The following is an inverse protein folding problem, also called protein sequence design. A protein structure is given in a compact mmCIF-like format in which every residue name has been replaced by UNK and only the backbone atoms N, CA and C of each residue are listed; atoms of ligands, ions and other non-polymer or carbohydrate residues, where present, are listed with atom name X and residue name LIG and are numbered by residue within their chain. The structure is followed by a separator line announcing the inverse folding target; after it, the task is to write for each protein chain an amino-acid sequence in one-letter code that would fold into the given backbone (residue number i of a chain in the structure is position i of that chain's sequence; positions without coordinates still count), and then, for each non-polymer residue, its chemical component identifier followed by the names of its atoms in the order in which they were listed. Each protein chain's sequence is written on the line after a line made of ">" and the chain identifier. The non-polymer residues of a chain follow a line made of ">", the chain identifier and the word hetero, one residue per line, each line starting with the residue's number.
data_IF_408076888250
#
_entry.id   IF_408076888250
#
_cell.length_a   1.000
_cell.length_b   1.000
_cell.length_c   1.000
_cell.angle_alpha   90.00
_cell.angle_beta   90.00
_cell.angle_gamma   90.00
#
_symmetry.space_group_name_H-M   'P 1'
#
loop_
_entity.id
_entity.type
_entity.pdbx_description
1 polymer ?
#
# COMPACT_ATOMS: atom_id res chain seq x y z
N UNK A 1 -5.13 -17.46 -19.23
CA UNK A 1 -4.10 -16.10 -19.55
C UNK A 1 -4.49 -15.36 -18.21
N UNK A 2 -3.58 -15.18 -17.46
CA UNK A 2 -3.93 -13.79 -16.58
C UNK A 2 -3.92 -12.80 -16.81
N UNK A 3 -4.40 -11.70 -16.17
CA UNK A 3 -4.92 -10.41 -16.79
C UNK A 3 -3.35 -9.14 -16.78
N UNK A 4 -2.21 -9.98 -16.19
CA UNK A 4 -1.00 -9.57 -16.18
C UNK A 4 -0.12 -10.17 -17.13
N UNK A 5 -0.29 -10.85 -18.18
CA UNK A 5 0.42 -11.69 -18.65
C UNK A 5 1.72 -10.59 -19.43
N UNK A 6 2.78 -11.11 -19.25
CA UNK A 6 3.97 -10.27 -19.63
C UNK A 6 3.76 -8.84 -19.51
N UNK A 7 3.18 -8.17 -17.99
CA UNK A 7 3.52 -7.24 -17.64
C UNK A 7 4.97 -7.11 -16.80
N UNK A 8 5.35 -5.85 -16.33
CA UNK A 8 6.58 -6.04 -15.25
C UNK A 8 5.83 -4.94 -14.39
N UNK A 9 6.32 -5.06 -13.23
CA UNK A 9 5.51 -4.34 -11.97
C UNK A 9 6.80 -4.18 -11.34
N UNK A 10 6.92 -3.05 -10.42
CA UNK A 10 7.47 -2.46 -9.46
C UNK A 10 6.83 -2.87 -7.68
N UNK A 11 6.74 -3.21 -6.86
CA UNK A 11 6.48 -2.70 -5.61
C UNK A 11 6.78 -2.72 -4.93
N UNK A 12 7.04 -1.29 -3.68
CA UNK A 12 7.32 -1.23 -2.50
C UNK A 12 6.67 -1.92 -1.36
N UNK A 13 7.65 -2.11 0.09
CA UNK A 13 7.13 -3.18 1.45
C UNK A 13 6.35 -4.12 0.36
N UNK A 14 6.88 -5.01 -0.52
CA UNK A 14 6.39 -6.00 -1.44
C UNK A 14 6.91 -7.28 -0.15
N UNK A 15 7.18 -7.19 0.52
CA UNK A 15 8.01 -8.60 1.91
C UNK A 15 6.90 -8.75 2.40
N UNK A 16 5.46 -8.22 2.61
CA UNK A 16 4.95 -8.52 4.45
C UNK A 16 3.23 -8.13 3.72
N UNK A 17 2.05 -8.30 4.71
CA UNK A 17 1.00 -8.39 4.50
C UNK A 17 0.03 -7.84 3.09
N UNK A 18 -0.33 -6.74 2.98
CA UNK A 18 -0.61 -6.48 1.35
C UNK A 18 0.49 -6.72 0.51
N UNK A 19 1.39 -6.01 0.93
CA UNK A 19 2.39 -6.14 -0.60
C UNK A 19 2.95 -7.44 -1.20
N UNK A 20 2.81 -8.38 0.14
CA UNK A 20 3.64 -9.97 -0.58
C UNK A 20 2.00 -10.70 -1.12
N UNK A 21 1.05 -10.53 -0.76
CA UNK A 21 0.22 -10.89 -1.33
C UNK A 21 -0.25 -9.79 -2.32
N UNK A 22 -0.07 -8.82 -2.83
CA UNK A 22 0.10 -8.21 -4.46
C UNK A 22 1.11 -9.06 -5.04
N UNK A 23 2.09 -9.09 -4.53
CA UNK A 23 3.16 -9.99 -5.49
C UNK A 23 2.90 -10.71 -5.66
N UNK A 24 2.64 -12.44 -5.23
CA UNK A 24 2.02 -13.16 -5.04
C UNK A 24 1.02 -13.64 -6.67
N UNK A 25 0.01 -12.37 -6.06
CA UNK A 25 -0.88 -12.00 -7.10
C UNK A 25 -0.55 -12.06 -8.63
N UNK A 26 0.12 -10.89 -8.24
CA UNK A 26 0.43 -10.53 -9.52
C UNK A 26 1.43 -11.45 -10.47
N UNK A 27 2.18 -13.06 -9.91
CA UNK A 27 3.24 -13.37 -10.40
C UNK A 27 2.33 -14.68 -10.94
N UNK A 28 0.89 -14.80 -10.14
CA UNK A 28 -0.21 -15.67 -10.57
C UNK A 28 -1.08 -15.56 -11.98
N UNK A 29 -1.17 -14.18 -11.77
CA UNK A 29 -1.20 -13.35 -13.19
C UNK A 29 -0.64 -13.11 -14.40
N UNK A 30 0.65 -14.12 -14.34
CA UNK A 30 1.09 -14.07 -15.66
C UNK A 30 2.54 -12.68 -15.45
N UNK A 31 2.59 -11.94 -14.83
CA UNK A 31 3.40 -10.65 -14.76
C UNK A 31 4.74 -11.47 -14.00
N UNK A 32 5.91 -10.26 -14.22
CA UNK A 32 7.54 -10.28 -13.40
C UNK A 32 7.29 -9.37 -12.55
N UNK A 33 7.69 -9.47 -11.44
CA UNK A 33 7.49 -8.40 -10.09
C UNK A 33 8.82 -7.71 -9.85
N UNK A 34 9.37 -7.05 -9.83
CA UNK A 34 10.49 -6.22 -8.71
C UNK A 34 9.68 -5.96 -7.69
N UNK A 35 10.27 -6.71 -6.42
CA UNK A 35 10.30 -6.37 -4.81
C UNK A 35 11.30 -5.32 -4.39
N UNK A 36 10.60 -4.45 -3.69
CA UNK A 36 11.42 -3.46 -2.65
C UNK A 36 11.12 -3.54 -1.71
N UNK A 37 12.05 -3.89 -0.93
CA UNK A 37 11.78 -3.55 0.82
C UNK A 37 13.56 -3.40 1.81
N UNK A 38 13.03 -2.98 2.77
CA UNK A 38 14.13 -2.83 3.73
C UNK A 38 14.94 -4.54 4.71
N UNK A 39 13.87 -5.80 4.46
CA UNK A 39 14.43 -6.50 5.43
C UNK A 39 15.07 -7.28 4.44
N UNK A 40 16.36 -7.66 4.42
CA UNK A 40 17.07 -8.76 3.13
C UNK A 40 16.65 -10.38 3.36
N UNK A 41 16.44 -10.78 4.71
CA UNK A 41 15.77 -11.93 5.20
C UNK A 41 14.63 -11.97 4.73
N UNK A 42 13.51 -11.46 4.40
CA UNK A 42 12.14 -11.34 3.82
C UNK A 42 12.26 -11.09 2.38
N UNK A 43 13.03 -10.65 1.82
CA UNK A 43 13.51 -10.38 0.35
C UNK A 43 13.52 -12.06 -0.30
N UNK A 44 14.85 -12.46 0.57
CA UNK A 44 15.26 -13.73 0.39
C UNK A 44 14.48 -15.06 -0.10
N UNK A 45 13.60 -14.89 1.23
CA UNK A 45 12.82 -16.23 1.47
C UNK A 45 11.48 -15.72 0.41
N UNK A 46 11.21 -14.36 -0.35
CA UNK A 46 10.44 -14.50 -1.31
C UNK A 46 11.14 -14.46 -2.44
N UNK A 47 12.04 -14.58 -2.71
CA UNK A 47 12.61 -14.91 -4.23
C UNK A 47 12.62 -16.47 -3.68
N UNK A 48 13.22 -16.89 -3.08
CA UNK A 48 13.27 -18.32 -2.93
C UNK A 48 11.95 -19.18 -3.28
N UNK A 49 10.87 -18.72 -2.97
CA UNK A 49 9.31 -19.22 -3.00
C UNK A 49 8.95 -18.42 -4.75
N UNK A 50 9.27 -17.94 -5.00
CA UNK A 50 8.28 -17.01 -6.41
C UNK A 50 9.53 -16.82 -7.36
N UNK A 51 11.13 -17.37 -6.99
CA UNK A 51 11.98 -17.49 -8.35
C UNK A 51 12.32 -16.66 -9.06
N UNK A 52 12.40 -17.09 -10.63
CA UNK A 52 12.77 -16.30 -11.26
C UNK A 52 11.20 -15.48 -12.04
N UNK A 53 10.71 -15.57 -11.55
CA UNK A 53 9.36 -14.63 -11.71
C UNK A 53 8.97 -13.02 -10.81
N UNK A 54 10.42 -12.93 -9.42
CA UNK A 54 10.32 -12.06 -8.92
C UNK A 54 12.18 -11.50 -9.43
N UNK A 55 12.51 -9.97 -9.06
CA UNK A 55 14.06 -9.61 -8.10
C UNK A 55 13.22 -9.24 -6.89
N UNK A 56 14.41 -9.14 -6.41
CA UNK A 56 14.45 -8.07 -4.97
C UNK A 56 15.20 -7.15 -5.12
N UNK A 57 14.92 -5.66 -4.58
CA UNK A 57 16.16 -5.05 -4.03
C UNK A 57 16.00 -4.67 -2.36
N UNK A 58 16.94 -4.62 -2.00
CA UNK A 58 16.57 -3.85 -0.24
C UNK A 58 17.13 -2.06 -0.86
N UNK A 59 16.00 -1.43 -0.05
CA UNK A 59 15.95 -0.30 -0.12
C UNK A 59 14.58 -0.01 1.26
N UNK A 60 15.22 1.71 1.07
CA UNK A 60 14.39 2.34 2.11
C UNK A 60 13.40 3.36 0.86
N UNK A 61 11.69 3.47 1.20
CA UNK A 61 11.44 4.25 0.32
C UNK A 61 11.46 5.77 0.41
N UNK A 62 12.09 5.93 1.61
CA UNK A 62 12.10 7.47 2.17
C UNK A 62 13.52 7.86 1.31
N UNK A 63 14.49 7.24 0.53
CA UNK A 63 15.51 7.54 -0.08
C UNK A 63 15.76 7.94 -1.41
N UNK A 64 15.84 8.67 -2.34
CA UNK A 64 15.59 9.12 -3.35
C UNK A 64 16.64 8.23 -4.31
N UNK A 65 17.57 7.79 -3.66
CA UNK A 65 18.42 6.85 -4.61
C UNK A 65 18.64 4.97 -4.86
N UNK A 66 17.02 5.10 -3.52
CA UNK A 66 16.85 3.35 -3.40
C UNK A 66 15.71 3.11 -4.46
N UNK A 67 14.44 4.46 -4.28
CA UNK A 67 13.90 4.40 -5.60
C UNK A 67 14.50 4.02 -7.23
N UNK A 68 15.50 5.15 -7.11
CA UNK A 68 16.17 4.85 -8.68
C UNK A 68 16.76 3.43 -8.97
N UNK A 69 17.42 3.16 -7.95
CA UNK A 69 18.00 1.58 -8.05
C UNK A 69 16.89 0.45 -8.13
N UNK A 70 16.14 0.84 -7.38
CA UNK A 70 14.76 -0.01 -7.73
C UNK A 70 14.33 0.02 -8.65
N UNK A 71 13.84 1.04 -9.94
CA UNK A 71 13.12 1.00 -11.17
C UNK A 71 14.54 0.55 -12.01
N UNK A 72 15.92 0.92 -11.75
CA UNK A 72 16.73 0.61 -12.54
C UNK A 72 16.93 -0.54 -12.96
N UNK A 73 17.25 -1.27 -11.73
CA UNK A 73 17.48 -2.87 -11.51
C UNK A 73 15.75 -3.65 -12.51
N UNK A 74 14.57 -2.63 -12.30
CA UNK A 74 13.49 -3.34 -12.78
C UNK A 74 13.60 -2.97 -14.17
N UNK A 75 14.10 -2.86 -14.85
CA UNK A 75 13.88 -2.30 -16.34
C UNK A 75 15.95 -2.95 -16.81
N UNK A 76 16.59 -2.88 -15.78
CA UNK A 76 17.53 -4.16 -16.24
C UNK A 76 17.28 -5.48 -16.12
N UNK A 77 16.89 -5.82 -15.65
CA UNK A 77 15.95 -7.55 -15.51
C UNK A 77 14.95 -7.50 -16.24
N UNK A 78 13.86 -6.68 -16.72
CA UNK A 78 13.20 -7.04 -17.49
C UNK A 78 12.70 -6.24 -18.90
N UNK A 79 13.28 -5.10 -18.59
CA UNK A 79 13.69 -4.22 -19.97
C UNK A 79 12.30 -3.29 -19.90
N UNK A 80 11.78 -3.80 -19.25
CA UNK A 80 10.41 -2.56 -19.20
C UNK A 80 10.05 -2.43 -17.71
N UNK A 81 9.04 -1.11 -17.76
CA UNK A 81 8.25 -1.24 -16.05
C UNK A 81 6.66 -0.77 -16.83
N UNK A 82 5.34 -1.66 -16.27
CA UNK A 82 4.20 -1.30 -16.80
C UNK A 82 3.48 -1.17 -15.74
N UNK A 83 3.66 -1.10 -14.40
CA UNK A 83 2.99 -0.73 -13.31
C UNK A 83 3.75 -0.92 -11.68
N UNK A 84 3.66 0.35 -11.66
CA UNK A 84 4.05 1.28 -9.96
C UNK A 84 3.28 0.68 -8.73
N UNK A 85 3.28 0.45 -8.08
CA UNK A 85 2.76 0.16 -6.36
C UNK A 85 3.76 0.78 -5.27
N UNK A 86 2.71 1.62 -5.02
CA UNK A 86 3.08 2.44 -3.78
C UNK A 86 2.94 1.63 -2.78
N UNK A 87 3.67 1.01 -2.04
CA UNK A 87 2.45 0.18 -0.76
C UNK A 87 3.17 0.17 0.97
N UNK A 88 4.39 0.57 0.97
CA UNK A 88 5.20 0.43 2.15
C UNK A 88 5.05 1.38 2.96
N UNK A 89 4.11 1.31 4.29
CA UNK A 89 3.89 2.14 5.48
C UNK A 89 4.02 1.45 6.25
N UNK A 90 4.20 2.53 7.53
CA UNK A 90 4.61 2.06 8.64
C UNK A 90 2.79 2.88 9.60
N UNK A 91 2.53 2.56 10.83
CA UNK A 91 1.33 3.03 11.41
C UNK A 91 1.72 3.59 12.70
N UNK A 92 0.42 4.37 13.49
CA UNK A 92 1.08 5.38 14.62
C UNK A 92 0.29 4.54 15.90
N UNK A 93 -0.45 3.31 15.87
CA UNK A 93 -0.80 2.69 16.67
C UNK A 93 -1.93 3.28 17.44
N UNK A 94 -2.71 3.71 16.95
CA UNK A 94 -4.00 5.17 17.15
C UNK A 94 -3.57 5.84 18.34
N UNK A 95 -2.06 6.31 18.14
CA UNK A 95 -1.52 6.86 19.17
C UNK A 95 -2.53 8.89 18.92
N UNK A 96 -3.38 9.14 20.44
CA UNK A 96 -3.70 10.46 20.16
C UNK A 96 -2.41 11.44 20.11
N UNK A 97 -3.02 12.67 19.93
CA UNK A 97 -2.85 13.71 19.82
C UNK A 97 -1.54 14.34 21.36
N UNK A 98 -2.71 14.43 21.90
CA UNK A 98 -2.29 14.40 23.42
C UNK A 98 -1.56 13.46 24.35
N UNK A 99 -0.90 11.94 23.86
CA UNK A 99 -0.46 11.27 24.05
C UNK A 99 1.19 11.22 23.36
N UNK A 100 1.19 12.23 22.22
CA UNK A 100 2.80 12.02 21.72
C UNK A 100 3.49 13.10 22.90
N UNK A 101 4.40 13.40 23.23
CA UNK A 101 5.25 13.89 24.01
C UNK A 101 5.76 15.17 23.01
N UNK A 102 5.80 16.03 22.98
CA UNK A 102 6.43 17.55 22.68
C UNK A 102 7.84 16.99 21.55
N UNK A 103 8.48 16.36 22.90
CA UNK A 103 10.05 16.37 22.24
C UNK A 103 10.09 15.29 20.89
N UNK A 104 8.89 14.32 21.27
CA UNK A 104 9.21 13.06 20.08
C UNK A 104 8.07 13.44 19.06
N UNK A 105 7.56 14.49 19.12
CA UNK A 105 6.74 14.83 18.26
C UNK A 105 7.39 15.06 16.36
N UNK A 106 8.25 15.86 16.49
CA UNK A 106 8.34 16.10 15.36
C UNK A 106 9.44 14.78 14.79
N UNK A 107 10.31 13.48 15.78
CA UNK A 107 10.74 12.73 14.87
C UNK A 107 9.44 11.51 14.41
N UNK A 108 8.61 11.58 15.70
CA UNK A 108 6.92 10.57 14.68
C UNK A 108 6.77 10.97 13.61
N UNK A 109 6.77 12.14 13.38
CA UNK A 109 6.00 12.69 11.93
C UNK A 109 6.74 12.60 11.26
N UNK A 110 8.35 13.03 11.31
CA UNK A 110 9.15 13.36 10.25
C UNK A 110 9.22 11.68 9.76
N UNK A 111 9.75 11.03 10.61
CA UNK A 111 9.17 9.15 10.23
C UNK A 111 8.20 8.68 9.67
N UNK A 112 6.80 8.97 9.96
CA UNK A 112 5.76 8.68 9.22
C UNK A 112 5.66 8.83 8.19
N UNK A 113 5.71 10.16 7.51
CA UNK A 113 5.91 11.38 6.73
C UNK A 113 6.24 10.84 5.74
N UNK A 114 7.98 11.02 6.05
CA UNK A 114 8.72 10.35 5.05
C UNK A 114 8.24 8.71 4.21
N UNK A 115 7.80 8.01 5.26
CA UNK A 115 7.65 6.57 4.92
C UNK A 115 6.17 6.79 4.15
N UNK A 116 4.99 7.09 4.47
CA UNK A 116 3.82 7.33 3.82
C UNK A 116 3.38 8.02 3.02
N UNK A 117 3.97 9.31 3.05
CA UNK A 117 3.98 10.27 1.76
C UNK A 117 4.91 10.46 0.84
N UNK A 118 6.21 10.98 1.87
CA UNK A 118 7.21 11.19 0.63
C UNK A 118 7.68 10.26 -0.39
N UNK A 119 7.70 8.67 0.34
CA UNK A 119 8.46 7.24 -0.15
C UNK A 119 7.24 7.29 -1.49
N UNK A 120 6.14 7.66 -1.49
CA UNK A 120 5.26 7.03 -2.58
C UNK A 120 5.25 8.34 -3.54
N UNK A 121 5.56 9.71 -3.22
CA UNK A 121 6.27 10.72 -4.25
C UNK A 121 7.72 10.41 -5.13
N UNK A 122 8.41 9.97 -4.08
CA UNK A 122 10.04 9.68 -4.75
C UNK A 122 9.78 8.49 -5.62
N UNK A 123 9.16 7.72 -5.17
CA UNK A 123 9.00 6.33 -6.06
C UNK A 123 8.39 6.70 -7.32
N UNK A 124 7.01 7.27 -7.66
CA UNK A 124 6.42 7.69 -8.33
C UNK A 124 6.84 8.53 -9.44
N UNK A 125 7.98 9.12 -8.97
CA UNK A 125 8.99 10.33 -9.88
C UNK A 125 9.95 9.04 -10.22
N UNK A 126 10.36 8.34 -9.73
CA UNK A 126 11.83 7.71 -10.35
C UNK A 126 11.04 6.75 -11.36
N UNK A 127 10.18 6.42 -11.17
CA UNK A 127 9.17 5.37 -12.05
C UNK A 127 8.43 6.08 -13.45
N UNK A 128 8.37 6.96 -13.57
CA UNK A 128 7.72 8.12 -14.31
C UNK A 128 8.02 8.01 -15.74
N UNK A 129 9.21 8.20 -15.67
CA UNK A 129 9.98 8.05 -17.34
C UNK A 129 9.32 6.40 -17.92
N UNK A 130 9.78 5.47 -17.38
CA UNK A 130 9.43 4.22 -17.94
C UNK A 130 8.31 3.93 -17.87
N UNK A 131 7.07 4.06 -16.98
CA UNK A 131 5.74 4.52 -16.85
C UNK A 131 5.51 5.39 -18.28
N UNK A 132 5.68 6.10 -18.56
CA UNK A 132 5.21 6.61 -19.61
C UNK A 132 5.61 6.07 -21.18
N UNK A 133 7.13 6.13 -21.09
CA UNK A 133 7.02 4.71 -22.14
C UNK A 133 6.02 3.47 -22.34
N UNK A 134 5.77 2.91 -21.32
CA UNK A 134 4.61 1.82 -21.36
C UNK A 134 3.28 2.44 -21.13
N UNK A 135 3.00 3.60 -21.05
CA UNK A 135 1.89 3.82 -21.03
C UNK A 135 1.21 3.45 -19.73
N UNK A 136 1.55 3.21 -18.79
CA UNK A 136 1.72 2.41 -17.99
C UNK A 136 0.56 2.74 -16.57
N UNK A 137 0.99 2.54 -15.47
CA UNK A 137 0.20 2.50 -14.28
C UNK A 137 0.66 3.26 -12.73
N UNK A 138 0.02 3.70 -12.15
CA UNK A 138 0.24 3.81 -10.75
C UNK A 138 -0.76 3.41 -10.13
N UNK A 139 -0.26 2.54 -8.81
CA UNK A 139 -1.23 2.12 -7.91
C UNK A 139 -0.74 2.38 -6.18
N UNK A 140 -1.52 3.34 -5.27
CA UNK A 140 -0.93 3.58 -4.26
C UNK A 140 -2.12 2.94 -2.86
N UNK A 141 -1.17 2.34 -2.22
CA UNK A 141 -2.02 1.70 -1.19
C UNK A 141 -2.12 2.52 -0.11
N UNK A 142 -3.75 3.46 0.15
CA UNK A 142 -4.05 4.65 1.08
C UNK A 142 -4.44 2.99 2.70
N UNK A 143 -6.02 3.66 2.91
CA UNK A 143 -6.27 3.40 3.97
C UNK A 143 -8.44 3.84 3.79
N UNK A 144 -8.69 3.41 4.54
CA UNK A 144 -10.07 3.82 4.89
C UNK A 144 -9.80 4.96 5.83
N UNK A 145 -8.83 4.94 6.28
CA UNK A 145 -8.22 6.44 7.47
C UNK A 145 -7.90 7.39 6.28
N UNK A 146 -8.28 7.23 4.88
CA UNK A 146 -8.08 8.55 4.02
C UNK A 146 -9.49 9.32 3.84
N UNK A 147 -10.37 8.80 4.37
CA UNK A 147 -11.88 9.73 4.47
C UNK A 147 -12.26 9.35 5.44
N UNK A 148 -11.87 8.78 6.22
CA UNK A 148 -12.93 8.51 7.72
C UNK A 148 -11.49 8.75 9.24
N UNK A 149 -12.08 9.15 9.67
CA UNK A 149 -11.37 8.92 11.31
C UNK A 149 -11.72 7.75 11.91
N UNK A 150 -10.85 7.47 12.76
CA UNK A 150 -11.02 6.00 13.70
C UNK A 150 -10.28 4.64 13.09
N UNK A 151 -9.62 4.86 11.89
CA UNK A 151 -8.54 4.26 11.80
C UNK A 151 -7.34 4.02 11.96
N UNK A 152 -6.62 5.10 13.02
CA UNK A 152 -5.81 5.30 13.10
C UNK A 152 -5.39 6.14 14.21
N UNK A 153 -4.60 6.45 14.47
CA UNK A 153 -3.64 8.13 15.27
C UNK A 153 -3.64 9.21 13.98
N UNK A 154 -3.53 10.26 14.87
CA UNK A 154 -3.74 11.65 14.31
C UNK A 154 -2.51 11.64 13.02
N UNK A 155 -1.39 11.23 13.22
CA UNK A 155 -0.28 11.32 11.98
C UNK A 155 -0.81 10.68 11.11
N UNK A 156 -1.17 8.82 11.27
CA UNK A 156 -1.59 8.01 10.00
C UNK A 156 -2.66 8.74 9.14
N UNK A 157 -4.06 8.94 9.87
CA UNK A 157 -5.01 9.31 9.43
C UNK A 157 -4.64 10.51 8.50
N UNK A 158 -4.26 11.41 9.34
CA UNK A 158 -3.40 13.01 8.24
C UNK A 158 -2.34 12.23 6.77
N UNK A 159 -1.63 11.52 7.04
CA UNK A 159 -0.70 10.86 6.22
C UNK A 159 -1.83 10.21 4.80
N UNK A 160 -2.61 9.71 5.46
CA UNK A 160 -3.32 8.50 4.32
C UNK A 160 -3.95 9.82 3.67
N UNK A 161 -4.39 10.91 4.14
CA UNK A 161 -5.40 11.82 3.63
C UNK A 161 -4.89 12.73 2.33
N UNK A 162 -3.69 12.72 2.93
CA UNK A 162 -2.54 13.15 2.21
C UNK A 162 -2.42 12.80 0.57
N UNK A 163 -2.54 11.30 0.46
CA UNK A 163 -2.66 10.27 -0.71
C UNK A 163 -4.10 10.60 -1.44
N UNK A 164 -4.66 10.91 -0.76
CA UNK A 164 -6.23 11.13 -2.17
C UNK A 164 -5.34 12.54 -2.88
N UNK A 165 -4.95 13.83 -1.99
CA UNK A 165 -4.55 14.53 -2.88
C UNK A 165 -3.35 14.11 -3.49
N UNK A 166 -2.25 13.21 -3.61
CA UNK A 166 -0.96 13.29 -4.06
C UNK A 166 -1.70 12.07 -5.73
N UNK A 167 -2.58 11.25 -5.62
CA UNK A 167 -3.59 10.66 -6.46
C UNK A 167 -3.74 11.03 -7.59
N UNK A 168 -4.97 12.46 -6.88
CA UNK A 168 -5.81 13.37 -8.01
C UNK A 168 -4.97 13.95 -8.71
N UNK A 169 -3.55 14.77 -8.02
CA UNK A 169 -2.62 15.55 -8.83
C UNK A 169 -2.06 15.13 -9.37
N UNK A 170 -1.31 13.46 -9.60
CA UNK A 170 -0.29 12.41 -10.64
C UNK A 170 -1.00 12.49 -11.66
N UNK A 171 -3.16 12.18 -11.28
CA UNK A 171 -3.72 11.48 -12.48
C UNK A 171 -3.85 12.77 -13.13
N UNK A 172 -3.80 13.72 -12.75
CA UNK A 172 -3.88 15.00 -13.69
C UNK A 172 -2.66 15.35 -14.62
N UNK A 173 -1.63 15.30 -13.86
CA UNK A 173 0.09 15.78 -14.19
C UNK A 173 0.54 14.90 -15.25
N UNK A 174 -0.29 13.24 -15.00
CA UNK A 174 0.48 12.42 -15.75
C UNK A 174 -0.37 11.76 -17.18
N UNK A 175 -1.75 11.58 -17.20
CA UNK A 175 -2.58 12.23 -17.88
C UNK A 175 -2.09 12.89 -19.33
N UNK A 176 -2.16 12.09 -20.75
CA UNK A 176 -2.72 11.06 -20.45
C UNK A 176 -1.98 9.66 -20.74
N UNK A 177 -0.66 9.66 -20.36
CA UNK A 177 0.57 8.77 -20.59
C UNK A 177 0.26 7.63 -19.38
N UNK A 178 0.06 8.33 -18.51
CA UNK A 178 -0.06 7.34 -17.12
C UNK A 178 -1.67 7.50 -16.15
N UNK A 179 -1.84 6.43 -15.97
CA UNK A 179 -3.16 5.80 -15.31
C UNK A 179 -2.58 6.36 -13.79
N UNK A 180 -3.13 7.02 -12.25
CA UNK A 180 -2.81 7.11 -11.58
C UNK A 180 -3.82 6.25 -10.75
N UNK A 181 -4.17 5.19 -9.74
CA UNK A 181 -5.72 5.39 -8.72
C UNK A 181 -5.02 4.75 -7.46
N UNK A 182 -6.02 4.58 -6.65
CA UNK A 182 -5.66 3.57 -5.04
C UNK A 182 -6.18 2.50 -4.69
N UNK A 183 -6.15 2.31 -3.85
CA UNK A 183 -6.55 1.29 -2.91
C UNK A 183 -6.82 1.66 -1.73
N UNK A 184 -8.11 1.65 -1.13
CA UNK A 184 -8.27 2.08 0.30
C UNK A 184 -8.51 1.11 1.51
N UNK A 185 -7.85 -0.03 1.98
CA UNK A 185 -7.85 -1.09 2.24
C UNK A 185 -8.63 -0.80 3.85
N UNK A 186 -9.48 -1.60 4.43
CA UNK A 186 -9.74 -1.60 5.84
C UNK A 186 -8.86 -2.54 6.73
N UNK A 187 -9.48 -2.28 7.47
CA UNK A 187 -8.86 -3.36 8.88
C UNK A 187 -8.44 -4.97 8.26
N UNK A 188 -7.20 -5.04 8.50
CA UNK A 188 -6.65 -6.04 7.37
C UNK A 188 -5.50 -7.01 8.70
N UNK A 189 -5.81 -8.39 8.24
CA UNK A 189 -4.99 -9.28 9.40
C UNK A 189 -3.20 -9.19 8.68
N UNK A 190 -2.41 -7.94 9.11
CA UNK A 190 -1.27 -7.94 8.73
C UNK A 190 -0.42 -7.80 9.61
N UNK A 191 1.28 -8.32 9.79
CA UNK A 191 1.78 -7.49 11.03
C UNK A 191 2.63 -6.30 10.66
N UNK A 192 1.80 -5.44 10.53
CA UNK A 192 2.19 -3.77 10.33
C UNK A 192 2.80 -3.56 11.47
N UNK A 193 3.92 -2.59 11.32
CA UNK A 193 4.81 -2.18 12.36
C UNK A 193 4.76 -1.04 12.86
N UNK A 194 4.76 -0.82 13.90
CA UNK A 194 4.71 0.82 14.71
C UNK A 194 5.80 1.78 13.89
N UNK A 195 6.21 2.87 14.36
CA UNK A 195 6.91 3.95 14.58
C UNK A 195 8.02 3.82 15.71
N UNK A 196 9.21 3.57 14.95
CA UNK A 196 9.88 3.59 16.50
C UNK A 196 10.52 5.09 17.04
N UNK A 197 9.96 5.39 17.97
CA UNK A 197 9.76 6.50 19.10
C UNK A 197 8.10 6.99 19.42
N UNK A 198 7.29 6.29 18.67
CA UNK A 198 5.61 6.63 19.77
C UNK A 198 6.00 5.39 20.14
N UNK A 199 5.95 5.21 21.67
CA UNK A 199 5.88 4.17 22.69
C UNK A 199 5.63 2.63 21.91
N UNK A 200 6.31 2.02 21.69
CA UNK A 200 7.04 0.82 20.65
C UNK A 200 6.16 -0.33 21.20
N UNK A 201 4.99 -0.22 21.02
CA UNK A 201 4.46 -1.78 21.28
C UNK A 201 4.81 -2.87 20.19
N UNK A 202 6.09 -3.27 20.56
CA UNK A 202 6.91 -4.60 20.00
C UNK A 202 5.71 -5.65 19.13
N UNK A 203 4.73 -5.44 19.21
CA UNK A 203 3.58 -6.55 19.33
C UNK A 203 3.10 -6.29 17.67
N UNK A 204 2.84 -6.90 16.97
CA UNK A 204 2.53 -6.50 15.66
C UNK A 204 0.90 -6.56 15.79
N UNK A 205 -0.11 -5.42 14.78
CA UNK A 205 -1.24 -5.02 14.93
C UNK A 205 -2.36 -6.15 14.94
N UNK A 206 -2.34 -7.18 14.45
CA UNK A 206 -2.72 -8.02 14.32
C UNK A 206 -2.62 -8.95 15.33
N UNK A 207 -1.36 -8.91 16.47
CA UNK A 207 -1.15 -9.37 17.59
C UNK A 207 -1.80 -8.87 18.60
N UNK A 208 -2.32 -7.68 18.41
CA UNK A 208 -3.18 -6.43 19.45
C UNK A 208 -4.28 -7.45 20.23
N UNK A 209 -4.48 -7.86 21.30
CA UNK A 209 -5.71 -8.79 21.84
C UNK A 209 -7.38 -7.52 22.19
N UNK A 210 -7.95 -8.07 21.29
CA UNK A 210 -9.12 -7.65 20.70
C UNK A 210 -9.30 -6.41 19.23
N UNK A 211 -8.05 -6.09 18.84
CA UNK A 211 -8.06 -5.49 17.90
C UNK A 211 -9.49 -6.24 16.39
N UNK A 212 -9.25 -7.39 16.31
CA UNK A 212 -9.65 -8.07 15.27
C UNK A 212 -11.45 -8.23 15.62
N UNK A 213 -11.89 -8.17 17.03
CA UNK A 213 -12.88 -8.14 17.20
C UNK A 213 -13.67 -6.55 17.39
N UNK A 214 -12.90 -5.76 17.90
CA UNK A 214 -12.97 -4.65 17.64
C UNK A 214 -13.42 -4.16 16.23
N UNK A 215 -12.64 -4.33 15.37
CA UNK A 215 -12.75 -3.71 13.69
C UNK A 215 -13.58 -4.55 12.98
N UNK A 216 -13.76 -6.23 13.22
CA UNK A 216 -14.95 -6.57 12.69
C UNK A 216 -16.04 -6.31 13.16
N UNK A 217 -16.36 -5.91 14.45
CA UNK A 217 -17.41 -5.13 15.21
C UNK A 217 -17.69 -3.89 14.24
N UNK A 218 -16.93 -2.89 13.57
CA UNK A 218 -16.74 -1.70 13.24
C UNK A 218 -17.57 -1.86 12.31
N UNK A 219 -17.57 -2.44 11.37
CA UNK A 219 -17.81 -3.00 9.81
C UNK A 219 -18.91 -3.51 9.58
N UNK A 220 -20.00 -3.19 8.59
CA UNK A 220 -21.08 -3.89 8.04
C UNK A 220 -20.81 -5.58 7.24
N UNK A 221 -19.82 -5.76 7.28
CA UNK A 221 -19.60 -7.22 6.66
C UNK A 221 -18.99 -7.70 8.05
N UNK A 222 -18.68 -7.61 8.82
CA UNK A 222 -18.67 -7.94 10.44
C UNK A 222 -17.29 -9.29 10.51
N UNK A 223 -16.53 -8.47 9.53
CA UNK A 223 -14.93 -9.07 9.42
C UNK A 223 -13.79 -8.07 9.23
N UNK A 224 -12.35 -8.59 9.46
CA UNK A 224 -11.44 -7.87 8.78
C UNK A 224 -10.74 -8.77 7.79
N UNK A 225 -10.57 -7.71 6.70
CA UNK A 225 -10.24 -8.64 5.37
C UNK A 225 -8.68 -9.63 5.49
N UNK A 226 -8.43 -10.68 4.88
CA UNK A 226 -7.02 -11.15 4.87
C UNK A 226 -6.57 -10.47 3.06
N UNK A 227 -5.28 -10.47 3.44
CA UNK A 227 -4.10 -9.79 2.75
C UNK A 227 -5.00 -9.71 1.38
N UNK A 228 -4.62 -10.92 0.90
CA UNK A 228 -5.13 -11.86 -0.60
C UNK A 228 -6.32 -10.62 -0.79
N UNK A 229 -7.59 -10.57 -0.11
CA UNK A 229 -8.67 -10.11 -0.34
C UNK A 229 -8.75 -8.74 -1.30
N UNK A 230 -7.81 -8.25 -0.93
CA UNK A 230 -7.82 -6.55 -1.57
C UNK A 230 -6.80 -6.76 -2.55
N UNK A 231 -6.41 -8.33 -3.19
CA UNK A 231 -5.50 -8.27 -4.53
C UNK A 231 -6.04 -8.16 -5.64
N UNK A 232 -7.65 -8.40 -5.68
CA UNK A 232 -8.26 -8.51 -7.20
C UNK A 232 -8.15 -6.89 -7.34
N UNK A 233 -8.19 -5.80 -6.66
CA UNK A 233 -8.45 -4.39 -7.12
C UNK A 233 -6.85 -3.83 -7.64
N UNK A 234 -6.02 -4.25 -7.33
CA UNK A 234 -4.62 -4.35 -7.52
C UNK A 234 -4.45 -4.27 -9.20
N UNK A 235 -4.79 -6.10 -9.44
CA UNK A 235 -4.93 -6.50 -10.55
C UNK A 235 -5.61 -5.64 -11.29
N UNK A 236 -6.85 -5.46 -11.12
CA UNK A 236 -8.12 -4.22 -11.99
C UNK A 236 -7.39 -3.14 -12.47
N UNK A 237 -6.96 -2.41 -11.47
CA UNK A 237 -6.53 -1.62 -11.70
C UNK A 237 -5.03 -1.49 -12.63
N UNK A 238 -3.95 -2.57 -12.39
CA UNK A 238 -3.04 -2.37 -13.39
C UNK A 238 -3.29 -3.31 -15.08
N UNK A 239 -4.45 -3.88 -14.82
CA UNK A 239 -4.75 -4.40 -16.31
C UNK A 239 -4.96 -3.13 -17.18
N UNK A 240 -4.59 -2.98 -18.26
CA UNK A 240 -4.61 -2.01 -19.51
C UNK A 240 -6.02 -2.18 -19.96
N UNK A 241 -6.26 -3.72 -19.91
CA UNK A 241 -7.78 -3.87 -21.33
C UNK A 241 -8.65 -4.03 -20.45
N UNK A 242 -8.85 -3.96 -18.90
CA UNK A 242 -9.71 -4.14 -17.89
C UNK A 242 -9.96 -2.39 -17.04
N UNK A 243 -9.08 -1.37 -17.45
CA UNK A 243 -9.15 -0.20 -16.38
C UNK A 243 -8.55 0.66 -17.23
N UNK A 244 -8.73 0.51 -18.67
CA UNK A 244 -7.55 1.45 -19.73
C UNK A 244 -8.30 3.03 -19.27
N UNK A 245 -9.50 3.25 -18.74
CA UNK A 245 -9.96 4.30 -18.59
C UNK A 245 -10.63 4.87 -17.02
N UNK A 246 -9.90 4.16 -16.61
CA UNK A 246 -9.99 4.43 -14.78
C UNK A 246 -8.59 5.09 -14.63
N UNK A 247 -8.61 6.21 -14.36
CA UNK A 247 -7.35 7.30 -13.47
C UNK A 247 -7.81 8.25 -12.44
N UNK A 248 -7.09 8.55 -11.39
CA UNK A 248 -7.96 9.36 -9.73
C UNK A 248 -9.07 8.78 -9.16
N UNK A 249 -9.38 7.63 -9.40
CA UNK A 249 -10.18 6.63 -8.88
C UNK A 249 -9.38 6.30 -7.34
N UNK A 250 -10.07 5.52 -6.56
CA UNK A 250 -9.66 5.12 -5.08
C UNK A 250 -11.02 3.70 -4.87
N UNK A 251 -10.32 2.47 -5.03
CA UNK A 251 -10.96 1.97 -4.82
C UNK A 251 -11.50 1.41 -3.20
N UNK A 252 -12.51 1.54 -2.52
CA UNK A 252 -12.69 1.33 -1.30
C UNK A 252 -12.81 -0.70 -1.04
N UNK A 253 -11.83 -0.83 -0.32
CA UNK A 253 -12.15 -2.34 0.14
C UNK A 253 -11.82 -2.48 1.58
N UNK A 254 -12.77 -2.18 2.27
CA UNK A 254 -13.00 -1.77 4.04
C UNK A 254 -14.15 -2.51 4.40
N UNK A 255 -14.80 -3.43 3.97
CA UNK A 255 -15.91 -4.33 4.93
C UNK A 255 -17.16 -3.09 4.81
N UNK A 256 -16.82 -1.92 4.51
CA UNK A 256 -18.53 -0.95 4.07
C UNK A 256 -18.13 0.47 5.28
N UNK A 257 -17.29 0.45 5.78
CA UNK A 257 -16.43 1.26 6.66
C UNK A 257 -17.41 2.92 6.91
N UNK A 258 -18.22 3.27 5.26
CA UNK A 258 -18.37 4.57 4.86
C UNK A 258 -19.70 4.35 5.30
N UNK A 259 -20.67 3.23 5.35
CA UNK A 259 -21.85 3.24 6.02
C UNK A 259 -22.23 2.37 7.25
N UNK A 260 -21.10 2.56 8.00
CA UNK A 260 -21.44 2.14 9.34
C UNK A 260 -21.73 2.94 10.16
N UNK A 261 -22.86 2.87 10.68
CA UNK A 261 -24.06 3.25 11.94
C UNK A 261 -23.66 3.14 13.29
N UNK A 262 -24.43 3.54 14.26
CA UNK A 262 -24.27 3.41 15.67
C UNK A 262 -25.16 2.32 15.83
N UNK A 263 -25.76 1.89 14.86
CA UNK A 263 -26.66 0.82 15.45
C UNK A 263 -26.58 -0.45 13.76
N UNK A 264 -25.82 -0.30 12.86
CA UNK A 264 -26.10 -1.40 12.07
C UNK A 264 -25.70 -2.83 12.36
N UNK A 265 -24.47 -3.22 13.52
CA UNK A 265 -24.38 -4.28 13.93
C UNK A 265 -25.40 -4.87 15.05
N UNK A 266 -26.27 -4.11 15.75
CA UNK A 266 -27.48 -4.64 16.58
C UNK A 266 -28.37 -4.89 16.05
N UNK A 267 -28.99 -4.52 15.14
CA UNK A 267 -29.93 -4.96 14.59
C UNK A 267 -30.48 -7.16 13.81
N UNK A 268 -28.96 -7.50 13.46
CA UNK A 268 -28.74 -8.80 13.18
C UNK A 268 -28.73 -9.89 13.79
N UNK A 269 -29.16 -9.72 15.60
CA UNK A 269 -29.06 -10.86 16.69
C UNK A 269 -30.54 -11.65 16.82
N UNK A 270 -31.60 -11.05 15.85
CA UNK A 270 -32.70 -11.74 15.80
C UNK A 270 -32.82 -12.71 14.88
#
# INVERSE_FOLDING_TARGET
>A
MGWLNNQIALVTGGTGGIGSAIVRRYVAEGAKVAVMGRDAAQLAALSAELGDSIITVQGDVARWQDNQRAVAATLEAFGRLDTFVGNAAVFDYFTRLDRIAPEDFEKAFNQLFSINVQGYLLGAQAATAALRESRGSMIFTLSNSAFYAGGGGILYVTAKHALVGVIRQLAYELAPDIRVNGVAPGATNTPMKSLEGLNSRSVPLNQIPGFETGAAEAVPLQRIAEPEEHTGHYVLLASRENAGLTTANIIHSDGGWEIRGSGAAKHRKT
#
